data_IF_947458577769
#
_entry.id   IF_947458577769
#
_cell.length_a   1.000
_cell.length_b   1.000
_cell.length_c   1.000
_cell.angle_alpha   90.00
_cell.angle_beta   90.00
_cell.angle_gamma   90.00
#
_symmetry.space_group_name_H-M   'P 1'
#
loop_
_entity.id
_entity.type
_entity.pdbx_description
1 polymer ?
#
# COMPACT_ATOMS: atom_id res chain seq x y z
N UNK A 1 10.27 -76.58 2.28
CA UNK A 1 9.16 -75.69 1.55
C UNK A 1 9.32 -73.70 1.70
N UNK A 2 9.40 -73.18 1.05
CA UNK A 2 9.35 -71.95 1.28
C UNK A 2 8.84 -71.69 -0.29
N UNK A 3 7.11 -71.58 0.17
CA UNK A 3 6.22 -70.67 -1.34
C UNK A 3 5.67 -69.76 -0.51
N UNK A 4 5.47 -68.68 -0.86
CA UNK A 4 4.32 -67.99 -0.96
C UNK A 4 3.98 -66.67 0.17
N UNK A 5 4.94 -65.67 0.63
CA UNK A 5 4.38 -64.05 1.27
C UNK A 5 4.57 -62.98 0.31
N UNK A 6 5.30 -63.53 -0.45
CA UNK A 6 5.61 -62.30 -1.32
C UNK A 6 4.42 -61.08 -2.21
N UNK A 7 3.75 -61.83 -2.85
CA UNK A 7 3.10 -61.00 -3.68
C UNK A 7 1.71 -60.20 -3.19
N UNK A 8 1.59 -60.34 -1.88
CA UNK A 8 0.76 -59.24 -1.00
C UNK A 8 1.43 -57.81 -0.52
N UNK A 9 2.64 -57.72 -0.84
CA UNK A 9 3.11 -56.28 0.07
C UNK A 9 3.21 -55.32 -1.52
N UNK A 10 3.54 -55.14 -2.65
CA UNK A 10 3.52 -54.61 -3.94
C UNK A 10 2.10 -53.97 -3.85
N UNK A 11 0.73 -54.47 -4.27
CA UNK A 11 -0.02 -53.15 -4.57
C UNK A 11 0.12 -52.29 -3.05
N UNK A 12 0.51 -52.64 -1.93
CA UNK A 12 0.82 -51.47 -0.76
C UNK A 12 1.02 -50.56 -1.05
N UNK A 13 2.13 -51.17 -1.32
CA UNK A 13 3.23 -50.04 -1.71
C UNK A 13 3.14 -48.83 -3.01
N UNK A 14 2.63 -49.49 -3.97
CA UNK A 14 2.19 -48.44 -5.23
C UNK A 14 0.50 -47.90 -4.42
N UNK A 15 0.12 -47.78 -3.68
CA UNK A 15 -0.98 -46.87 -3.34
C UNK A 15 -0.39 -45.77 -2.43
N UNK A 16 0.69 -45.92 -1.78
CA UNK A 16 1.36 -45.46 -1.02
C UNK A 16 1.82 -44.12 -2.12
N UNK A 17 2.94 -44.75 -2.61
CA UNK A 17 3.71 -43.95 -4.20
C UNK A 17 2.74 -42.90 -4.52
N UNK A 18 1.65 -42.79 -4.93
CA UNK A 18 0.71 -42.39 -6.13
C UNK A 18 -0.19 -41.29 -4.53
N UNK A 19 -0.20 -41.40 -3.44
CA UNK A 19 -0.90 -40.10 -3.00
C UNK A 19 0.18 -39.11 -2.52
N UNK A 20 1.88 -39.45 -2.75
CA UNK A 20 2.80 -37.95 -1.95
C UNK A 20 3.04 -37.37 -3.47
N UNK A 21 2.55 -37.51 -4.38
CA UNK A 21 3.42 -36.46 -5.38
C UNK A 21 2.34 -35.24 -5.74
N UNK A 22 1.16 -35.12 -5.34
CA UNK A 22 0.08 -34.05 -5.81
C UNK A 22 0.15 -33.02 -4.52
N UNK A 23 1.14 -32.64 -4.09
CA UNK A 23 0.87 -31.48 -2.66
C UNK A 23 1.25 -30.37 -4.06
N UNK A 24 0.38 -29.93 -4.92
CA UNK A 24 0.24 -28.85 -5.38
C UNK A 24 0.37 -27.94 -4.36
N UNK A 25 1.31 -27.62 -4.14
CA UNK A 25 1.31 -25.58 -3.39
C UNK A 25 0.15 -24.88 -3.78
N UNK A 26 -1.52 -24.83 -3.17
CA UNK A 26 -2.12 -23.54 -3.13
C UNK A 26 -1.15 -22.50 -3.48
N UNK A 27 -0.57 -21.70 -3.82
CA UNK A 27 -0.26 -20.64 -4.12
C UNK A 27 -1.54 -19.94 -3.44
N UNK A 28 -1.53 -19.36 -2.63
CA UNK A 28 -2.37 -18.41 -2.10
C UNK A 28 -2.70 -16.92 -2.81
N UNK A 29 -3.46 -16.88 -3.20
CA UNK A 29 -3.57 -15.75 -4.42
C UNK A 29 -3.97 -14.57 -3.24
N UNK A 30 -3.06 -13.61 -3.38
CA UNK A 30 -2.92 -12.30 -2.63
C UNK A 30 -4.21 -11.91 -3.58
N UNK A 31 -5.26 -11.25 -2.12
CA UNK A 31 -6.37 -10.72 -2.60
C UNK A 31 -6.50 -9.04 -1.86
N UNK A 32 -6.91 -8.36 -2.34
CA UNK A 32 -6.75 -7.19 -2.45
C UNK A 32 -8.24 -6.68 -2.39
N UNK A 33 -8.56 -5.71 -0.94
CA UNK A 33 -9.45 -4.43 -1.39
C UNK A 33 -9.23 -3.63 -2.07
N UNK A 34 -9.77 -2.59 -2.73
CA UNK A 34 -9.65 -1.49 -3.69
C UNK A 34 -10.22 -0.63 -2.99
N UNK A 35 -9.74 0.56 -3.06
CA UNK A 35 -10.53 1.98 -2.58
C UNK A 35 -10.03 2.80 -4.00
N UNK A 36 -10.94 3.34 -4.36
CA UNK A 36 -11.41 4.48 -5.43
C UNK A 36 -12.24 5.65 -4.76
N UNK A 37 -12.08 7.25 -5.32
CA UNK A 37 -12.17 8.05 -4.60
C UNK A 37 -11.80 9.16 -5.29
N UNK A 38 -12.90 10.15 -5.06
CA UNK A 38 -12.23 11.75 -5.49
C UNK A 38 -12.84 12.60 -4.26
N UNK A 39 -12.24 13.31 -4.05
CA UNK A 39 -12.42 14.25 -2.74
C UNK A 39 -11.98 15.65 -3.34
N UNK A 40 -12.39 16.82 -2.92
CA UNK A 40 -11.51 18.04 -2.93
C UNK A 40 -11.44 18.63 -1.44
N UNK A 41 -10.14 19.05 -1.54
CA UNK A 41 -9.66 19.71 -0.04
C UNK A 41 -9.71 21.19 -0.39
N UNK A 42 -10.06 22.45 0.95
CA UNK A 42 -9.76 23.61 1.00
C UNK A 42 -7.74 23.88 0.84
N UNK A 43 -6.86 24.46 0.54
CA UNK A 43 -5.23 24.21 0.55
C UNK A 43 -4.85 25.12 1.08
N UNK A 44 -3.78 25.25 1.94
CA UNK A 44 -2.90 26.76 2.08
C UNK A 44 -1.81 25.64 2.25
N UNK A 45 -0.89 26.65 1.01
CA UNK A 45 0.50 26.54 0.84
C UNK A 45 1.24 27.46 1.10
N UNK A 46 2.23 27.03 2.03
CA UNK A 46 3.41 27.63 2.54
C UNK A 46 4.30 27.02 1.61
N UNK A 47 5.19 28.60 0.90
CA UNK A 47 6.87 28.13 0.57
C UNK A 47 8.10 29.17 1.17
N UNK A 48 8.81 28.27 1.13
CA UNK A 48 9.77 28.86 2.35
C UNK A 48 11.21 28.53 1.49
N UNK A 49 12.25 29.31 1.10
CA UNK A 49 13.65 29.29 0.75
C UNK A 49 14.19 28.08 1.57
N UNK A 50 15.25 27.54 0.90
CA UNK A 50 15.76 26.33 1.39
C UNK A 50 17.21 26.55 1.09
N UNK A 51 17.51 26.21 0.15
CA UNK A 51 19.05 27.02 -0.86
C UNK A 51 18.65 27.87 -1.74
N UNK A 52 18.64 28.97 -1.24
CA UNK A 52 18.36 30.41 -2.26
C UNK A 52 19.57 29.99 -3.79
N UNK A 53 20.40 29.95 -3.78
CA UNK A 53 21.84 29.73 -4.42
C UNK A 53 21.53 28.77 -5.61
N UNK A 54 20.84 27.88 -5.17
CA UNK A 54 20.60 26.67 -6.44
C UNK A 54 18.98 26.49 -6.44
N UNK A 55 17.69 27.86 -6.22
CA UNK A 55 16.31 27.88 -6.16
C UNK A 55 16.13 26.41 -5.59
N UNK A 56 16.46 26.16 -4.69
CA UNK A 56 15.90 25.24 -3.97
C UNK A 56 14.97 25.29 -2.61
N UNK A 57 13.73 25.49 -2.72
CA UNK A 57 12.37 25.63 -1.62
C UNK A 57 11.89 24.50 -1.00
N UNK A 58 11.60 24.75 0.50
CA UNK A 58 10.58 23.66 0.93
C UNK A 58 9.05 23.96 0.64
N UNK A 59 8.21 23.43 0.39
CA UNK A 59 6.74 23.55 0.25
C UNK A 59 6.55 22.63 1.58
N UNK A 60 5.35 23.51 2.19
CA UNK A 60 4.38 22.10 3.00
C UNK A 60 2.48 23.03 2.54
N UNK A 61 2.51 21.88 2.66
CA UNK A 61 0.82 22.20 1.72
C UNK A 61 0.01 21.54 2.73
N UNK A 62 -1.24 22.42 3.25
CA UNK A 62 -2.51 21.63 4.03
C UNK A 62 -3.86 21.58 3.84
N UNK A 63 -4.52 20.75 3.45
CA UNK A 63 -5.57 20.33 3.03
C UNK A 63 -6.83 20.37 4.32
N UNK A 64 -7.89 20.57 3.92
CA UNK A 64 -9.15 20.31 4.95
C UNK A 64 -10.67 20.14 4.26
N UNK A 65 -11.09 18.91 4.75
CA UNK A 65 -12.76 18.64 4.21
C UNK A 65 -13.36 17.62 5.57
N UNK A 66 -14.29 18.27 5.67
CA UNK A 66 -14.95 17.81 6.43
C UNK A 66 -15.76 16.80 6.51
N UNK A 67 -16.49 16.44 5.07
CA UNK A 67 -16.83 15.34 4.62
C UNK A 67 -15.99 14.60 3.67
N UNK A 68 -14.95 14.43 3.84
CA UNK A 68 -14.22 13.58 3.16
C UNK A 68 -13.97 12.41 3.47
N UNK A 69 -14.57 11.15 2.57
CA UNK A 69 -14.27 10.00 2.78
C UNK A 69 -13.36 8.86 3.82
N UNK A 70 -14.03 8.07 4.24
CA UNK A 70 -13.00 7.52 5.46
C UNK A 70 -12.82 8.13 6.51
N UNK A 71 -13.13 9.47 6.89
CA UNK A 71 -12.62 10.22 7.38
C UNK A 71 -10.91 10.73 7.44
N UNK A 72 -11.04 10.73 6.13
CA UNK A 72 -9.09 11.50 5.63
C UNK A 72 -9.62 13.04 5.76
N UNK A 73 -10.06 13.77 6.55
CA UNK A 73 -10.70 15.18 6.81
C UNK A 73 -9.19 16.15 6.47
N UNK A 74 -8.16 15.63 6.71
CA UNK A 74 -6.86 16.66 6.53
C UNK A 74 -5.89 15.79 5.77
N UNK A 75 -4.82 16.85 5.35
CA UNK A 75 -3.77 16.53 4.87
C UNK A 75 -2.56 17.04 5.00
N UNK A 76 -1.49 16.92 5.36
CA UNK A 76 -0.22 17.56 5.28
C UNK A 76 0.80 17.19 4.37
N UNK A 77 0.93 18.06 3.01
CA UNK A 77 2.12 17.50 2.48
C UNK A 77 3.45 18.56 2.63
N UNK A 78 4.66 17.92 2.36
CA UNK A 78 6.05 18.59 2.51
C UNK A 78 6.88 18.08 1.51
N UNK A 79 7.16 18.99 0.44
CA UNK A 79 8.51 18.45 -0.10
C UNK A 79 9.40 19.58 -0.55
N UNK A 80 10.62 18.81 -1.10
CA UNK A 80 11.44 20.44 -1.50
C UNK A 80 11.07 20.65 -3.17
N UNK A 81 11.89 21.72 -3.19
CA UNK A 81 11.25 22.21 -4.71
C UNK A 81 12.61 22.79 -5.62
N UNK A 82 12.51 22.78 -6.87
CA UNK A 82 13.64 23.35 -7.37
C UNK A 82 12.68 24.05 -8.61
N UNK A 83 12.83 25.65 -8.58
CA UNK A 83 12.39 27.07 -9.18
C UNK A 83 12.97 26.91 -10.45
N UNK A 84 12.56 27.37 -11.86
CA UNK A 84 13.04 28.08 -12.97
C UNK A 84 12.07 28.97 -13.51
N UNK A 85 12.90 30.25 -14.09
CA UNK A 85 12.13 31.05 -14.57
C UNK A 85 11.61 30.95 -16.17
N UNK A 86 10.25 30.74 -16.43
CA UNK A 86 10.07 30.66 -17.97
C UNK A 86 9.34 31.69 -18.20
N UNK A 87 9.91 32.46 -18.66
CA UNK A 87 9.45 33.99 -19.32
C UNK A 87 8.64 34.70 -18.16
N UNK A 88 7.86 34.88 -18.25
CA UNK A 88 6.92 35.75 -16.77
C UNK A 88 6.54 34.85 -15.51
N UNK A 89 6.63 33.75 -15.90
CA UNK A 89 5.70 32.56 -14.89
C UNK A 89 7.30 32.04 -14.14
N UNK A 90 7.06 31.71 -13.04
CA UNK A 90 8.59 30.66 -12.61
C UNK A 90 7.11 29.16 -12.35
N UNK A 91 8.33 28.32 -13.03
CA UNK A 91 7.95 26.38 -12.83
C UNK A 91 8.90 26.17 -11.70
N UNK A 92 8.12 25.38 -10.61
CA UNK A 92 9.13 24.61 -9.74
C UNK A 92 8.22 23.13 -9.70
N UNK A 93 9.68 22.18 -9.70
CA UNK A 93 9.64 20.85 -9.57
C UNK A 93 9.18 20.53 -8.27
N UNK A 94 8.72 19.48 -7.46
CA UNK A 94 8.15 19.20 -6.39
C UNK A 94 8.99 17.73 -6.27
N UNK A 95 9.33 17.26 -4.92
CA UNK A 95 9.58 15.80 -4.83
C UNK A 95 9.97 15.63 -3.64
N UNK A 96 9.56 14.57 -3.06
CA UNK A 96 9.82 14.48 -1.44
C UNK A 96 11.10 13.88 -1.47
N UNK A 97 11.97 13.52 -2.03
CA UNK A 97 13.14 12.79 -2.07
C UNK A 97 14.16 14.02 -2.27
N UNK A 98 15.50 14.82 -1.58
CA UNK A 98 16.23 15.66 -1.58
C UNK A 98 16.85 15.73 -2.98
N UNK A 99 17.43 13.80 -2.96
CA UNK A 99 18.22 13.21 -3.48
C UNK A 99 17.88 13.78 -5.44
N UNK A 100 16.74 14.28 -5.43
CA UNK A 100 16.15 14.52 -6.96
C UNK A 100 16.97 15.74 -7.51
N UNK A 101 17.01 16.28 -6.47
CA UNK A 101 17.57 18.18 -6.73
C UNK A 101 18.97 18.07 -6.35
N UNK A 102 19.97 16.62 -6.07
CA UNK A 102 21.38 16.21 -5.74
C UNK A 102 21.78 17.09 -4.56
N UNK A 103 20.70 17.55 -3.29
CA UNK A 103 21.34 17.94 -1.89
C UNK A 103 21.15 16.48 -0.77
N UNK A 104 21.48 16.87 0.08
CA UNK A 104 21.14 15.69 1.37
C UNK A 104 20.65 16.34 1.79
N UNK A 105 19.58 15.36 3.05
CA UNK A 105 18.67 15.25 3.52
C UNK A 105 17.80 14.45 3.73
N UNK A 106 16.78 14.79 5.23
CA UNK A 106 15.92 13.73 5.15
C UNK A 106 14.77 13.44 3.99
N UNK A 107 13.97 12.36 3.72
CA UNK A 107 12.63 12.10 2.62
C UNK A 107 11.78 13.03 3.62
N UNK A 108 10.88 13.90 2.67
CA UNK A 108 9.69 14.15 3.73
C UNK A 108 8.58 13.30 2.95
N UNK A 109 7.16 13.85 3.34
CA UNK A 109 6.27 13.06 3.05
C UNK A 109 5.04 13.53 3.56
N UNK A 110 3.76 13.16 2.83
CA UNK A 110 2.99 13.28 2.96
C UNK A 110 1.46 12.57 3.97
N UNK A 111 0.90 12.80 4.62
CA UNK A 111 -0.31 11.89 6.06
C UNK A 111 -1.31 12.66 5.36
N UNK A 112 -2.03 12.02 4.87
CA UNK A 112 -4.04 11.97 5.33
C UNK A 112 -3.94 11.79 6.12
N UNK A 113 -4.88 12.20 6.91
CA UNK A 113 -5.83 11.60 8.62
C UNK A 113 -7.30 12.32 8.34
N UNK A 114 -7.69 11.82 9.66
CA UNK A 114 -8.55 13.11 10.66
C UNK A 114 -8.58 12.30 11.75
N UNK A 115 -9.71 12.47 12.61
CA UNK A 115 -9.92 12.31 13.87
C UNK A 115 -10.22 10.77 14.55
N UNK A 116 -10.18 9.92 13.61
CA UNK A 116 -10.33 8.26 13.12
C UNK A 116 -8.79 7.59 13.12
N UNK A 117 -8.70 6.58 13.25
CA UNK A 117 -7.77 5.55 13.01
C UNK A 117 -7.04 5.49 11.63
N UNK A 118 -7.58 5.87 10.74
CA UNK A 118 -7.63 5.83 9.65
C UNK A 118 -6.46 6.98 8.64
N UNK A 119 -5.33 6.46 8.11
CA UNK A 119 -3.89 7.38 7.78
C UNK A 119 -3.45 6.78 6.65
N UNK A 120 -3.48 7.61 5.61
CA UNK A 120 -2.48 7.69 4.65
C UNK A 120 -1.26 7.75 4.57
N UNK A 121 0.04 7.48 3.95
CA UNK A 121 1.34 7.96 3.93
C UNK A 121 1.99 7.62 2.66
N UNK A 122 2.40 9.08 2.07
CA UNK A 122 2.89 9.05 0.86
C UNK A 122 4.19 9.70 0.55
N UNK A 123 4.31 9.89 -1.12
CA UNK A 123 5.72 10.22 -1.08
C UNK A 123 4.93 11.27 -2.29
N UNK A 124 5.28 12.41 -2.52
CA UNK A 124 5.05 13.05 -3.75
C UNK A 124 6.30 13.79 -5.20
N UNK A 125 5.43 13.30 -5.89
CA UNK A 125 5.89 14.01 -7.26
C UNK A 125 5.59 15.05 -8.33
N UNK A 126 5.64 16.27 -8.08
CA UNK A 126 4.72 16.72 -8.69
C UNK A 126 5.00 17.99 -9.14
N UNK A 127 4.64 18.96 -9.76
CA UNK A 127 4.84 20.36 -10.34
C UNK A 127 3.47 21.50 -10.22
N UNK A 128 4.32 22.69 -9.89
CA UNK A 128 3.64 24.01 -9.88
C UNK A 128 4.08 24.85 -10.90
N UNK A 129 3.10 25.98 -11.86
CA UNK A 129 3.26 27.15 -12.12
C UNK A 129 2.56 27.95 -11.21
N UNK A 130 3.83 29.24 -11.23
CA UNK A 130 3.34 30.58 -10.58
C UNK A 130 3.27 31.36 -11.79
N UNK A 131 2.12 32.23 -11.68
CA UNK A 131 1.47 33.05 -12.86
C UNK A 131 1.25 34.44 -12.08
N UNK A 132 2.65 34.96 -11.57
CA UNK A 132 2.42 36.09 -11.06
C UNK A 132 1.55 37.57 -11.58
N UNK A 133 1.44 37.20 -12.91
CA UNK A 133 0.55 38.37 -13.67
C UNK A 133 -0.94 38.04 -13.29
N UNK A 134 -1.30 36.73 -13.57
CA UNK A 134 -2.52 36.45 -13.11
C UNK A 134 -2.90 36.21 -11.95
N UNK A 135 -1.61 36.09 -10.67
CA UNK A 135 -1.79 36.22 -9.80
C UNK A 135 -2.46 34.66 -9.11
N UNK A 136 -1.89 33.77 -9.76
CA UNK A 136 -1.85 31.98 -9.48
C UNK A 136 -1.04 30.79 -8.97
N UNK A 137 -1.03 30.15 -8.59
CA UNK A 137 -0.22 28.61 -8.49
C UNK A 137 -1.41 27.75 -8.93
N UNK A 138 -0.70 26.81 -10.11
CA UNK A 138 -1.57 25.70 -10.36
C UNK A 138 -0.61 24.62 -10.65
N UNK A 139 -0.97 23.64 -9.52
CA UNK A 139 0.31 22.62 -9.68
C UNK A 139 -0.92 21.06 -9.96
N UNK A 140 -0.01 20.18 -10.29
CA UNK A 140 -0.46 18.87 -10.31
C UNK A 140 0.67 17.77 -10.12
N UNK A 141 0.25 16.42 -9.95
CA UNK A 141 1.18 15.47 -9.47
C UNK A 141 0.39 14.65 -9.15
N UNK A 142 1.61 13.64 -8.41
CA UNK A 142 0.90 12.06 -8.16
C UNK A 142 2.09 12.00 -6.66
N UNK A 143 0.86 11.43 -5.71
CA UNK A 143 1.52 10.98 -4.39
C UNK A 143 1.49 9.35 -4.73
N UNK A 144 2.80 9.12 -4.58
CA UNK A 144 2.74 7.22 -4.09
C UNK A 144 2.74 7.26 -2.98
N UNK A 145 1.79 6.26 -2.48
CA UNK A 145 1.29 5.83 -1.26
C UNK A 145 2.06 4.10 -0.35
N UNK A 146 2.66 4.91 0.25
CA UNK A 146 3.46 3.29 0.78
C UNK A 146 3.08 3.07 1.75
N UNK A 147 2.48 3.58 2.63
CA UNK A 147 1.70 2.91 3.88
C UNK A 147 0.17 3.70 4.53
N UNK A 148 -0.78 2.95 5.49
CA UNK A 148 -1.12 3.40 5.93
C UNK A 148 -1.69 2.62 6.81
N UNK A 149 -2.89 3.32 7.92
CA UNK A 149 -3.43 2.39 9.12
C UNK A 149 -5.05 2.00 9.20
N UNK A 150 -5.45 1.80 10.05
CA UNK A 150 -6.71 1.65 10.07
C UNK A 150 -7.03 0.87 8.93
N UNK A 151 -8.89 0.84 8.04
CA UNK A 151 -8.64 0.10 7.23
C UNK A 151 -7.73 0.19 6.22
N UNK A 152 -6.90 1.42 5.87
CA UNK A 152 -5.40 1.43 5.09
C UNK A 152 -4.56 0.60 5.33
N UNK A 153 -4.38 -0.01 6.30
CA UNK A 153 -3.12 -0.80 6.77
C UNK A 153 -2.42 -1.40 5.46
N UNK A 154 -1.09 -1.33 5.74
CA UNK A 154 -0.20 -1.69 4.46
C UNK A 154 -0.61 -1.29 3.19
N UNK A 155 -1.53 0.04 3.18
CA UNK A 155 -2.00 0.43 1.54
C UNK A 155 -0.89 0.86 1.10
N UNK A 156 -0.99 0.55 -0.79
CA UNK A 156 -0.55 0.77 -1.83
C UNK A 156 -1.19 1.45 -2.44
N UNK A 157 -0.62 2.33 -3.87
CA UNK A 157 -1.63 2.76 -4.56
C UNK A 157 -1.18 3.81 -5.12
N UNK A 158 -1.76 5.28 -5.34
CA UNK A 158 -1.27 6.74 -5.43
C UNK A 158 -2.50 7.51 -5.12
N UNK A 159 -2.11 8.51 -5.51
CA UNK A 159 -3.51 9.66 -5.25
C UNK A 159 -2.76 11.04 -6.76
N UNK A 160 -3.88 11.02 -7.82
CA UNK A 160 -3.22 12.09 -8.56
C UNK A 160 -3.90 13.44 -8.30
N UNK A 161 -3.35 14.34 -7.86
CA UNK A 161 -3.97 15.70 -7.86
C UNK A 161 -3.71 17.15 -9.29
N UNK A 162 -4.69 17.73 -8.65
CA UNK A 162 -4.79 19.17 -9.64
C UNK A 162 -5.07 20.16 -8.21
N UNK A 163 -4.46 21.35 -8.55
CA UNK A 163 -4.27 22.41 -7.00
C UNK A 163 -4.30 23.65 -8.03
N UNK A 164 -5.53 24.45 -7.59
CA UNK A 164 -5.06 25.76 -7.55
C UNK A 164 -5.49 26.89 -6.80
N UNK A 165 -4.62 28.14 -6.69
CA UNK A 165 -4.50 28.64 -5.59
C UNK A 165 -4.20 30.11 -5.68
N UNK A 166 -4.73 31.21 -5.06
CA UNK A 166 -4.60 32.41 -5.12
C UNK A 166 -2.96 32.71 -4.94
N UNK A 167 -2.53 33.12 -5.50
CA UNK A 167 -1.06 33.43 -4.90
C UNK A 167 -0.82 34.70 -4.10
N UNK A 168 -0.23 34.69 -2.80
CA UNK A 168 -0.38 35.81 -2.02
C UNK A 168 1.04 36.39 -1.84
N UNK A 169 1.11 37.17 -0.97
CA UNK A 169 2.32 38.06 -0.93
C UNK A 169 3.62 37.35 -0.07
N UNK A 170 4.76 37.19 -0.24
CA UNK A 170 5.73 36.98 0.47
C UNK A 170 5.46 36.62 1.82
N UNK A 171 5.32 35.44 2.35
CA UNK A 171 5.61 34.74 3.69
C UNK A 171 3.75 34.80 4.16
N UNK A 172 3.35 34.80 3.27
CA UNK A 172 1.66 34.54 3.85
C UNK A 172 1.22 33.41 3.03
N UNK A 173 0.54 32.84 3.66
CA UNK A 173 0.10 31.53 2.49
C UNK A 173 -0.58 31.38 1.47
N UNK A 174 -0.59 31.05 0.74
CA UNK A 174 -1.14 31.20 -0.92
C UNK A 174 -2.44 29.99 -0.55
N UNK A 175 -4.03 30.24 -1.06
CA UNK A 175 -5.25 29.98 -0.63
C UNK A 175 -6.22 29.26 -1.55
N UNK A 176 -6.58 28.45 -1.95
CA UNK A 176 -7.07 27.65 -2.80
C UNK A 176 -8.01 26.68 -2.66
N UNK A 177 -8.07 25.36 -3.53
CA UNK A 177 -7.90 24.41 -4.00
C UNK A 177 -7.66 22.76 -4.48
N UNK A 178 -7.66 22.04 -3.45
CA UNK A 178 -7.10 20.93 -4.64
C UNK A 178 -7.83 19.55 -4.88
N UNK A 179 -8.06 19.28 -5.90
CA UNK A 179 -8.64 17.77 -6.36
C UNK A 179 -8.33 16.90 -6.57
N UNK A 180 -8.34 15.68 -5.49
CA UNK A 180 -7.47 14.36 -5.06
C UNK A 180 -8.40 13.17 -5.62
N UNK A 181 -7.21 12.56 -6.46
CA UNK A 181 -8.61 10.94 -7.08
C UNK A 181 -7.27 10.24 -6.63
N UNK A 182 -8.09 9.54 -5.60
CA UNK A 182 -7.58 8.11 -4.64
C UNK A 182 -7.84 6.82 -5.82
N UNK A 183 -6.69 6.00 -5.89
CA UNK A 183 -6.42 4.77 -6.36
C UNK A 183 -5.75 4.22 -5.35
N UNK A 184 -6.45 3.30 -4.45
CA UNK A 184 -5.27 2.36 -3.29
C UNK A 184 -6.27 1.21 -3.51
N UNK A 185 -4.89 0.18 -2.66
CA UNK A 185 -5.82 -0.93 -2.61
C UNK A 185 -4.58 -1.68 -1.23
N UNK A 186 -5.57 -2.40 -0.24
CA UNK A 186 -4.95 -2.74 0.67
C UNK A 186 -4.96 -4.49 0.55
N UNK A 187 -4.12 -5.68 1.54
CA UNK A 187 -3.71 -6.57 1.35
C UNK A 187 -5.40 -7.23 2.24
N UNK A 188 -5.82 -7.85 1.61
CA UNK A 188 -6.47 -9.19 2.29
C UNK A 188 -5.98 -9.83 3.10
N UNK A 189 -6.32 -10.13 4.63
CA UNK A 189 -6.01 -11.20 5.43
C UNK A 189 -7.14 -12.58 4.51
N UNK A 190 -6.07 -13.39 4.07
CA UNK A 190 -6.54 -14.96 3.71
C UNK A 190 -6.30 -15.61 4.90
N UNK A 191 -7.78 -16.31 5.15
CA UNK A 191 -7.58 -17.20 6.04
C UNK A 191 -7.07 -18.58 5.58
N UNK A 192 -5.29 -18.80 6.51
CA UNK A 192 -4.85 -19.54 6.31
C UNK A 192 -5.52 -20.80 5.93
N UNK A 193 -5.57 -21.76 4.98
CA UNK A 193 -6.02 -23.13 5.00
C UNK A 193 -6.01 -24.15 6.02
N UNK A 194 -6.86 -24.11 6.72
CA UNK A 194 -6.71 -25.15 8.34
C UNK A 194 -6.37 -26.32 7.57
N UNK A 195 -4.81 -26.44 8.40
CA UNK A 195 -4.17 -27.94 8.22
C UNK A 195 -5.22 -29.00 8.73
N UNK A 196 -6.50 -28.43 9.62
CA UNK A 196 -7.40 -29.22 10.19
C UNK A 196 -8.02 -30.98 9.33
N UNK A 197 -8.40 -30.58 8.35
CA UNK A 197 -8.88 -31.23 7.88
C UNK A 197 -8.08 -33.09 7.21
N UNK A 198 -7.07 -32.18 6.49
CA UNK A 198 -5.50 -32.92 6.37
C UNK A 198 -4.95 -33.77 7.82
N UNK A 199 -5.44 -33.14 8.66
CA UNK A 199 -4.90 -33.94 10.05
C UNK A 199 -5.50 -34.61 10.55
N UNK A 200 -6.81 -34.30 10.34
CA UNK A 200 -7.81 -35.18 10.80
C UNK A 200 -7.80 -36.12 9.86
N UNK A 201 -8.12 -36.12 8.80
CA UNK A 201 -8.12 -37.31 7.73
C UNK A 201 -6.53 -38.65 8.32
N UNK A 202 -5.77 -37.89 8.65
CA UNK A 202 -4.31 -38.81 9.14
C UNK A 202 -4.97 -39.60 10.04
N UNK A 203 -4.98 -39.03 11.06
CA UNK A 203 -5.43 -39.44 12.26
C UNK A 203 -6.90 -40.90 12.23
N UNK A 204 -7.57 -40.55 11.55
CA UNK A 204 -8.80 -41.74 11.59
C UNK A 204 -8.14 -42.59 10.21
N UNK A 205 -7.11 -42.42 9.24
CA UNK A 205 -6.84 -43.71 8.39
C UNK A 205 -5.94 -44.45 9.69
N UNK A 206 -5.30 -43.44 10.79
CA UNK A 206 -3.91 -44.46 11.38
C UNK A 206 -4.99 -45.15 12.28
N UNK A 207 -5.77 -44.83 13.47
CA UNK A 207 -6.81 -44.88 14.39
C UNK A 207 -7.42 -46.32 13.28
N UNK A 208 -7.56 -46.70 12.57
CA UNK A 208 -8.32 -47.50 11.39
C UNK A 208 -7.44 -48.77 11.55
N UNK A 209 -6.23 -48.68 10.95
CA UNK A 209 -5.06 -49.81 10.88
C UNK A 209 -4.89 -50.42 12.15
N UNK A 210 -4.63 -49.24 13.55
CA UNK A 210 -4.21 -49.72 14.74
C UNK A 210 -5.75 -50.85 15.24
N UNK A 211 -6.72 -50.70 15.29
CA UNK A 211 -8.06 -51.39 15.58
C UNK A 211 -8.29 -52.54 15.09
N UNK A 212 -7.79 -52.91 13.41
CA UNK A 212 -7.44 -54.04 12.24
C UNK A 212 -6.32 -55.05 13.26
N UNK A 213 -4.85 -54.24 13.48
CA UNK A 213 -3.91 -54.88 14.13
C UNK A 213 -4.14 -55.73 15.32
N UNK A 214 -5.29 -55.58 16.21
CA UNK A 214 -5.55 -55.52 17.58
C UNK A 214 -6.88 -56.77 17.21
N UNK A 215 -7.63 -56.58 16.59
CA UNK A 215 -8.93 -58.04 15.76
C UNK A 215 -8.47 -58.86 15.57
N UNK A 216 -7.02 -58.96 14.85
CA UNK A 216 -6.20 -60.74 14.24
C UNK A 216 -5.55 -60.89 15.42
N UNK A 217 -5.29 -60.57 16.72
CA UNK A 217 -4.64 -61.33 17.35
C UNK A 217 -5.56 -61.93 18.64
N UNK A 218 -7.05 -61.60 17.96
CA UNK A 218 -7.32 -62.46 19.48
C UNK A 218 -8.33 -63.75 18.64
N UNK A 219 -7.89 -64.01 17.14
CA UNK A 219 -8.52 -65.21 16.89
C UNK A 219 -7.71 -66.27 16.80
N UNK A 220 -6.41 -66.39 17.45
CA UNK A 220 -5.33 -67.48 17.09
C UNK A 220 -5.37 -67.98 18.93
N UNK A 221 -6.37 -68.33 19.63
CA UNK A 221 -6.33 -69.35 20.91
C UNK A 221 -7.25 -70.63 20.65
#
# INVERSE_FOLDING_TARGET
>A
MLRSHIKWFIPVALAFSGFGLNVQRASAQATYNTYEFTTNYKTSVEINPFLPEQNILRATITGENADAPYGLTKFISNTYGQSESRGANTFTRFNSDPTVFGIEGKTLGDIYYGDGANKLFGLANDSAEINPIAGTIKGSGTITITNGTGIFQNATGKIDFTEEDALAPPGVPSIGNAILKFSLRTPRAVPEPTATPALIGLGVLGAGFLLRKHHRKKTFN
#
